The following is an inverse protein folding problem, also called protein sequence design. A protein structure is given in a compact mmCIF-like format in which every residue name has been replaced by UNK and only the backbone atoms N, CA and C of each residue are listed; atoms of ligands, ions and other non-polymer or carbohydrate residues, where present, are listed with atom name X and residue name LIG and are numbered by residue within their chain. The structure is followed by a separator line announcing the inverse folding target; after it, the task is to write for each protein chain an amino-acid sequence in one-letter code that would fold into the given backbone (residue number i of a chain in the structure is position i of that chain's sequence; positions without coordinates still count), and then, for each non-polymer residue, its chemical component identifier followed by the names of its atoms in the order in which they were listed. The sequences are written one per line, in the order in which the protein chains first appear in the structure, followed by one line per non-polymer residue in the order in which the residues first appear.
data_IF_168671335246
#
_entry.id   IF_168671335246
#
_cell.length_a   1.000
_cell.length_b   1.000
_cell.length_c   1.000
_cell.angle_alpha   90.00
_cell.angle_beta   90.00
_cell.angle_gamma   90.00
#
_symmetry.space_group_name_H-M   'P 1'
#
loop_
_entity.id
_entity.type
_entity.pdbx_description
1 polymer ?
#
# COMPACT_ATOMS: atom_id res chain seq x y z
N UNK A 1 -40.43 59.97 -31.02
CA UNK A 1 -39.30 59.38 -31.98
C UNK A 1 -38.10 59.36 -30.40
N UNK A 2 -38.35 57.72 -30.40
CA UNK A 2 -37.67 57.24 -29.69
C UNK A 2 -37.09 55.54 -30.38
N UNK A 3 -35.13 56.30 -30.00
CA UNK A 3 -34.73 54.94 -30.31
C UNK A 3 -33.96 54.68 -29.52
N UNK A 4 -34.60 53.48 -29.17
CA UNK A 4 -33.87 52.32 -27.69
C UNK A 4 -32.70 51.57 -28.31
N UNK A 5 -31.31 51.86 -27.51
CA UNK A 5 -30.25 51.17 -27.93
C UNK A 5 -30.06 50.31 -27.13
N UNK A 6 -30.13 49.16 -27.37
CA UNK A 6 -30.32 47.63 -26.86
C UNK A 6 -28.77 47.98 -26.39
N UNK A 7 -27.60 47.94 -25.49
CA UNK A 7 -26.15 47.36 -25.10
C UNK A 7 -26.38 45.95 -24.96
N UNK A 8 -25.63 45.16 -26.08
CA UNK A 8 -25.48 43.88 -26.05
C UNK A 8 -24.32 43.57 -25.10
N UNK A 9 -24.99 42.83 -24.02
CA UNK A 9 -23.65 42.57 -22.46
C UNK A 9 -22.69 41.30 -23.81
N UNK A 10 -21.30 41.27 -24.44
CA UNK A 10 -20.75 40.61 -24.51
C UNK A 10 -20.73 39.87 -23.35
N UNK A 11 -20.71 38.90 -23.36
CA UNK A 11 -21.04 37.51 -22.34
C UNK A 11 -19.37 36.82 -22.86
N UNK A 12 -18.14 37.05 -22.65
CA UNK A 12 -16.94 36.93 -22.79
C UNK A 12 -17.31 35.25 -22.59
N UNK A 13 -17.33 34.48 -23.03
CA UNK A 13 -17.64 32.71 -23.06
C UNK A 13 -16.71 32.26 -23.04
N UNK A 14 -16.10 31.72 -22.22
CA UNK A 14 -15.13 30.67 -21.70
C UNK A 14 -14.91 29.57 -23.41
N UNK A 15 -14.26 29.78 -24.22
CA UNK A 15 -14.01 29.12 -25.23
C UNK A 15 -13.34 27.77 -24.82
N UNK A 16 -14.97 27.11 -24.99
CA UNK A 16 -14.48 25.09 -25.50
C UNK A 16 -13.30 24.95 -25.74
N UNK A 17 -12.84 23.69 -25.23
CA UNK A 17 -11.41 23.14 -25.43
C UNK A 17 -11.77 22.68 -27.03
N UNK A 18 -12.39 22.30 -27.49
CA UNK A 18 -12.95 22.62 -29.07
C UNK A 18 -12.59 23.75 -29.64
N UNK A 19 -13.31 25.09 -28.83
CA UNK A 19 -12.92 26.21 -29.65
C UNK A 19 -11.57 26.60 -29.29
N UNK A 20 -10.44 26.14 -28.74
CA UNK A 20 -9.38 26.13 -28.65
C UNK A 20 -8.48 26.07 -29.78
N UNK A 21 -9.04 24.58 -29.72
CA UNK A 21 -8.64 23.92 -31.78
C UNK A 21 -8.41 24.34 -33.09
N UNK A 22 -9.25 25.52 -32.96
CA UNK A 22 -9.52 26.19 -34.09
C UNK A 22 -8.44 27.18 -34.72
N UNK A 23 -7.57 27.52 -33.90
CA UNK A 23 -6.38 28.79 -33.78
C UNK A 23 -4.80 27.77 -33.91
N UNK A 24 -4.74 27.07 -35.02
CA UNK A 24 -3.13 27.05 -35.57
C UNK A 24 -2.38 26.42 -34.51
N UNK A 25 -2.37 25.98 -33.43
CA UNK A 25 -1.30 25.49 -32.72
C UNK A 25 -1.90 24.05 -32.87
N UNK A 26 -1.25 23.16 -33.15
CA UNK A 26 -1.18 21.50 -33.65
C UNK A 26 -1.55 20.98 -32.11
N UNK A 27 -2.63 20.24 -32.08
CA UNK A 27 -2.82 19.88 -30.45
C UNK A 27 -2.21 18.71 -30.10
N UNK A 28 -1.30 19.11 -29.01
CA UNK A 28 -0.47 18.01 -28.62
C UNK A 28 -1.11 16.41 -28.86
N UNK A 29 -2.36 16.51 -28.43
CA UNK A 29 -3.30 14.78 -28.61
C UNK A 29 -3.39 14.68 -30.04
N UNK A 30 -3.76 15.81 -31.10
CA UNK A 30 -3.76 15.21 -32.05
C UNK A 30 -2.31 14.90 -33.03
N UNK A 31 -1.32 15.37 -32.08
CA UNK A 31 0.13 14.50 -32.16
C UNK A 31 -0.20 13.17 -31.83
N UNK A 32 -0.46 13.09 -30.97
CA UNK A 32 -0.67 11.69 -29.81
C UNK A 32 -1.45 10.46 -30.68
N UNK A 33 -1.99 10.77 -31.20
CA UNK A 33 -3.35 9.88 -31.74
C UNK A 33 -3.50 9.65 -33.10
N UNK A 34 -2.81 10.91 -34.16
CA UNK A 34 -1.83 10.54 -35.07
C UNK A 34 -0.79 10.01 -35.30
N UNK A 35 0.11 9.67 -34.29
CA UNK A 35 1.09 9.26 -34.21
C UNK A 35 1.52 8.03 -34.00
N UNK A 36 1.29 6.84 -34.49
CA UNK A 36 0.99 5.15 -34.08
C UNK A 36 2.35 5.19 -33.04
N UNK A 37 3.51 5.22 -34.09
CA UNK A 37 5.12 5.24 -33.22
C UNK A 37 4.77 5.70 -31.75
N UNK A 38 4.48 7.16 -31.42
CA UNK A 38 4.36 7.40 -30.32
C UNK A 38 3.47 7.06 -29.59
N UNK A 39 2.45 6.73 -29.87
CA UNK A 39 1.24 6.12 -29.23
C UNK A 39 1.79 4.52 -28.60
N UNK A 40 1.87 3.72 -29.83
CA UNK A 40 2.15 2.34 -29.40
C UNK A 40 3.78 2.09 -28.68
N UNK A 41 4.71 2.76 -28.64
CA UNK A 41 6.30 2.79 -28.20
C UNK A 41 6.01 3.26 -27.03
N UNK A 42 5.30 4.64 -26.77
CA UNK A 42 5.84 5.67 -25.56
C UNK A 42 5.14 5.50 -24.78
N UNK A 43 3.15 5.69 -24.83
CA UNK A 43 2.26 6.15 -24.52
C UNK A 43 1.85 4.50 -23.80
N UNK A 44 1.16 4.23 -24.49
CA UNK A 44 0.28 2.77 -24.59
C UNK A 44 1.10 1.75 -23.37
N UNK A 45 2.23 1.73 -23.48
CA UNK A 45 3.05 0.67 -23.04
C UNK A 45 3.23 1.59 -21.47
N UNK A 46 3.03 2.60 -20.99
CA UNK A 46 3.38 3.22 -19.78
C UNK A 46 1.84 3.36 -18.90
N UNK A 47 0.80 3.22 -19.78
CA UNK A 47 -0.34 3.12 -19.45
C UNK A 47 -0.93 1.86 -18.39
N UNK A 48 -1.24 1.99 -17.12
CA UNK A 48 -2.04 0.49 -16.72
C UNK A 48 -2.87 0.29 -17.37
N UNK A 49 -4.05 -1.26 -17.29
CA UNK A 49 -5.05 -1.50 -17.20
C UNK A 49 -6.31 -0.88 -17.40
N UNK A 50 -6.09 0.16 -16.08
CA UNK A 50 -7.05 1.01 -15.64
C UNK A 50 -7.32 2.06 -16.77
N UNK A 51 -5.84 3.05 -16.73
CA UNK A 51 -5.76 4.04 -17.66
C UNK A 51 -5.87 3.96 -18.85
N UNK A 52 -5.50 2.88 -19.19
CA UNK A 52 -6.26 2.11 -20.63
C UNK A 52 -7.56 2.04 -20.40
N UNK A 53 -8.76 1.75 -19.89
CA UNK A 53 -9.88 1.38 -20.17
C UNK A 53 -10.37 3.12 -20.44
N UNK A 54 -10.16 3.50 -19.44
CA UNK A 54 -10.43 5.14 -19.40
C UNK A 54 -10.12 5.77 -20.52
N UNK A 55 -9.10 5.25 -21.76
CA UNK A 55 -8.50 6.10 -22.66
C UNK A 55 -9.20 5.86 -23.84
N UNK A 56 -9.73 4.21 -23.38
CA UNK A 56 -11.04 3.82 -24.72
C UNK A 56 -11.96 4.24 -24.39
N UNK A 57 -12.75 4.87 -23.43
CA UNK A 57 -13.74 5.71 -23.53
C UNK A 57 -13.66 7.31 -23.81
N UNK A 58 -13.00 7.50 -24.01
CA UNK A 58 -12.61 8.85 -24.33
C UNK A 58 -13.11 9.66 -25.60
N UNK A 59 -12.71 8.39 -26.14
CA UNK A 59 -13.35 8.73 -28.06
C UNK A 59 -13.26 7.89 -28.93
N UNK A 60 -14.13 8.23 -29.61
CA UNK A 60 -13.88 6.89 -30.96
C UNK A 60 -12.38 6.68 -31.87
N UNK A 61 -11.58 8.02 -32.22
CA UNK A 61 -10.30 7.17 -32.26
C UNK A 61 -9.42 6.95 -31.09
N UNK A 62 -8.91 7.23 -29.98
CA UNK A 62 -8.87 5.91 -29.12
C UNK A 62 -9.10 5.22 -28.68
N UNK A 63 -10.26 4.76 -29.18
CA UNK A 63 -10.91 3.33 -29.47
C UNK A 63 -10.30 2.63 -30.34
N UNK A 64 -10.63 3.46 -31.52
CA UNK A 64 -9.58 2.49 -33.02
C UNK A 64 -8.30 2.30 -32.50
N UNK A 65 -7.79 3.39 -31.86
CA UNK A 65 -6.24 3.06 -31.51
C UNK A 65 -6.13 1.91 -30.47
N UNK A 66 -6.97 1.76 -29.80
CA UNK A 66 -6.37 0.67 -28.61
C UNK A 66 -6.92 -0.76 -29.29
N UNK A 67 -7.83 -1.04 -30.12
CA UNK A 67 -8.27 -1.95 -30.46
C UNK A 67 -7.05 -2.36 -31.68
N UNK A 68 -6.28 -1.43 -32.25
CA UNK A 68 -5.63 -1.75 -32.84
C UNK A 68 -3.65 -2.01 -32.39
N UNK A 69 -3.76 -1.67 -30.93
CA UNK A 69 -2.85 -2.50 -30.17
C UNK A 69 -2.62 -4.21 -29.50
N UNK A 70 -1.78 -4.15 -29.64
CA UNK A 70 -1.12 -5.82 -28.67
C UNK A 70 -1.84 -5.75 -26.94
N UNK A 71 -2.67 -4.66 -26.46
CA UNK A 71 -3.63 -4.62 -25.27
C UNK A 71 -4.94 -4.51 -25.44
N UNK A 72 -5.05 -4.86 -26.45
CA UNK A 72 -6.68 -5.21 -26.32
C UNK A 72 -7.79 -6.17 -25.34
N UNK A 73 -6.78 -6.95 -25.11
CA UNK A 73 -6.56 -7.86 -23.83
C UNK A 73 -6.67 -7.64 -22.32
N UNK A 74 -5.79 -5.63 -21.97
CA UNK A 74 -6.49 -5.75 -21.06
C UNK A 74 -7.61 -4.85 -20.84
N UNK A 75 -8.27 -4.35 -21.74
CA UNK A 75 -9.61 -4.20 -21.52
C UNK A 75 -10.73 -5.04 -21.23
N UNK A 76 -10.98 -6.12 -21.21
CA UNK A 76 -11.66 -7.30 -20.47
C UNK A 76 -10.99 -7.77 -19.42
N UNK A 77 -10.06 -6.34 -18.07
CA UNK A 77 -9.64 -7.04 -17.15
C UNK A 77 -10.43 -6.18 -16.07
N UNK A 78 -10.71 -6.48 -15.01
CA UNK A 78 -11.67 -5.34 -13.89
C UNK A 78 -10.79 -4.32 -13.96
N UNK A 79 -11.38 -3.19 -13.24
CA UNK A 79 -11.08 -1.71 -13.06
C UNK A 79 -10.21 -2.04 -11.72
N UNK A 80 -8.74 -2.00 -11.20
CA UNK A 80 -8.88 -2.15 -10.50
C UNK A 80 -8.64 -0.84 -9.50
N UNK A 81 -9.40 0.24 -8.84
CA UNK A 81 -8.69 1.11 -7.93
C UNK A 81 -7.50 1.65 -7.41
N UNK A 82 -7.32 0.39 -6.90
CA UNK A 82 -5.57 1.27 -6.42
C UNK A 82 -4.70 1.28 -7.73
N UNK A 83 -4.72 1.58 -8.60
CA UNK A 83 -4.31 2.08 -10.08
C UNK A 83 -4.84 3.34 -10.21
N UNK A 84 -5.70 3.82 -10.06
CA UNK A 84 -6.04 5.17 -10.02
C UNK A 84 -5.48 6.20 -9.75
N UNK A 85 -5.37 7.01 -10.39
CA UNK A 85 -4.07 8.42 -10.17
C UNK A 85 -4.82 9.51 -10.15
N UNK A 86 -6.38 9.82 -10.56
CA UNK A 86 -6.95 10.78 -10.54
C UNK A 86 -8.41 10.46 -9.95
N UNK A 87 -8.83 11.81 -9.32
CA UNK A 87 -10.03 12.10 -8.73
C UNK A 87 -11.29 11.82 -10.19
N UNK A 88 -10.78 12.28 -11.04
CA UNK A 88 -11.71 11.92 -12.38
C UNK A 88 -11.49 10.14 -12.67
N UNK A 89 -11.07 9.35 -12.70
CA UNK A 89 -11.07 8.29 -12.99
C UNK A 89 -11.50 7.61 -12.15
N UNK A 90 -11.12 7.95 -10.43
CA UNK A 90 -12.10 7.54 -9.61
C UNK A 90 -13.94 7.73 -9.56
N UNK A 91 -13.51 8.64 -9.68
CA UNK A 91 -15.26 9.25 -9.82
C UNK A 91 -15.67 8.46 -11.21
N UNK A 92 -15.12 8.12 -12.53
CA UNK A 92 -16.06 7.13 -13.40
C UNK A 92 -16.23 5.61 -13.04
N UNK A 93 -15.02 5.48 -11.82
CA UNK A 93 -15.45 4.07 -11.21
C UNK A 93 -16.53 3.70 -10.52
N UNK A 94 -16.88 5.14 -9.55
CA UNK A 94 -17.74 5.34 -8.70
C UNK A 94 -18.99 5.26 -9.23
N UNK A 95 -19.47 6.02 -10.48
CA UNK A 95 -20.73 5.65 -11.27
C UNK A 95 -20.87 4.85 -11.74
N UNK A 96 -20.08 3.85 -11.70
CA UNK A 96 -20.37 2.35 -12.62
C UNK A 96 -19.51 1.59 -11.53
N UNK A 97 -20.61 1.44 -10.31
CA UNK A 97 -20.84 1.25 -8.80
C UNK A 97 -21.27 -0.59 -9.64
N UNK A 98 -22.04 -0.97 -10.55
CA UNK A 98 -22.69 -1.97 -10.82
C UNK A 98 -21.91 -3.12 -11.11
N UNK A 99 -20.78 -2.53 -12.15
CA UNK A 99 -19.34 -3.37 -12.02
C UNK A 99 -18.51 -3.57 -11.01
N UNK A 100 -18.79 -3.23 -9.91
CA UNK A 100 -17.79 -4.09 -8.48
C UNK A 100 -18.21 -5.63 -8.30
N UNK A 101 -18.91 -6.19 -8.87
CA UNK A 101 -19.57 -7.37 -8.31
C UNK A 101 -18.82 -8.57 -8.00
N UNK A 102 -17.46 -8.67 -8.40
CA UNK A 102 -16.04 -9.65 -7.70
C UNK A 102 -15.56 -9.32 -6.86
N UNK A 103 -14.81 -7.80 -7.15
CA UNK A 103 -13.74 -7.09 -6.69
C UNK A 103 -13.63 -6.19 -5.47
N UNK A 104 -15.21 -5.86 -5.42
CA UNK A 104 -15.43 -4.92 -4.49
C UNK A 104 -16.58 -5.03 -3.76
N UNK A 105 -16.84 -5.76 -2.51
CA UNK A 105 -18.51 -5.68 -2.17
C UNK A 105 -19.26 -5.05 -1.90
N UNK A 106 -17.85 -4.01 -1.42
CA UNK A 106 -19.33 -2.54 -0.85
C UNK A 106 -18.64 -1.22 -0.39
N UNK A 107 -18.87 -0.51 -0.44
CA UNK A 107 -18.36 1.39 -0.10
C UNK A 107 -17.15 1.26 0.58
N UNK A 108 -16.97 0.38 1.84
CA UNK A 108 -15.84 0.26 2.53
C UNK A 108 -14.44 -0.55 1.78
N UNK A 109 -14.82 -1.45 1.14
CA UNK A 109 -13.78 -1.96 0.44
C UNK A 109 -13.16 -0.71 -0.75
N UNK A 110 -14.52 0.02 -1.51
CA UNK A 110 -13.40 0.74 -2.11
C UNK A 110 -12.81 2.00 -1.65
N UNK A 111 -13.47 2.12 -0.53
CA UNK A 111 -12.47 3.28 0.36
C UNK A 111 -11.12 2.65 0.79
N UNK A 112 -10.98 1.09 0.89
CA UNK A 112 -9.79 0.38 1.22
C UNK A 112 -9.14 0.50 0.08
N UNK A 113 -9.31 0.18 -0.87
CA UNK A 113 -9.06 0.40 -2.12
C UNK A 113 -8.21 1.52 -2.86
N UNK A 114 -8.85 2.89 -1.99
CA UNK A 114 -8.65 3.75 -2.69
C UNK A 114 -7.09 4.54 -1.82
N UNK A 115 -7.19 4.22 -0.50
CA UNK A 115 -6.24 3.69 0.45
C UNK A 115 -4.50 2.87 -0.46
N UNK A 116 -5.00 2.22 -0.99
CA UNK A 116 -3.95 1.62 -1.48
C UNK A 116 -3.05 2.55 -2.93
N UNK A 117 -4.03 3.50 -2.91
CA UNK A 117 -3.26 4.65 -4.15
C UNK A 117 -1.89 5.06 -3.80
N UNK A 118 -2.21 5.18 -2.46
CA UNK A 118 -1.01 6.10 -1.58
C UNK A 118 -1.41 7.43 -2.01
N UNK A 119 -2.34 7.94 -1.89
CA UNK A 119 -2.65 9.36 -2.55
C UNK A 119 -3.63 9.89 -1.60
N UNK A 120 -3.53 10.73 -0.71
CA UNK A 120 -4.63 11.17 0.42
C UNK A 120 -5.69 11.94 0.20
N UNK A 121 -5.32 12.63 -0.69
CA UNK A 121 -6.36 13.60 -1.97
C UNK A 121 -7.65 12.38 -2.25
N UNK A 122 -7.33 11.38 -2.70
CA UNK A 122 -8.39 10.39 -3.23
C UNK A 122 -9.11 10.06 -2.04
N UNK A 123 -8.68 9.23 -0.90
CA UNK A 123 -9.03 9.72 -0.16
C UNK A 123 -9.97 10.20 0.61
N UNK A 124 -9.56 11.94 0.12
CA UNK A 124 -10.56 12.92 1.12
C UNK A 124 -11.68 12.84 0.34
N UNK A 125 -11.02 12.86 -1.11
CA UNK A 125 -12.60 12.75 -2.19
C UNK A 125 -13.62 12.14 -1.87
N UNK A 126 -13.28 10.62 -1.58
CA UNK A 126 -14.26 9.10 -1.43
C UNK A 126 -15.03 9.56 -0.05
N UNK A 127 -13.95 10.54 1.08
CA UNK A 127 -14.70 10.31 2.42
C UNK A 127 -15.46 11.48 2.07
N UNK A 128 -15.14 13.00 1.83
CA UNK A 128 -15.89 14.14 1.94
C UNK A 128 -16.60 14.12 0.62
N UNK A 129 -16.52 14.06 -0.41
CA UNK A 129 -17.24 14.13 -1.45
C UNK A 129 -18.48 12.69 -2.05
N UNK A 130 -17.94 11.93 -2.01
CA UNK A 130 -19.06 10.15 -2.10
C UNK A 130 -19.62 9.94 -0.96
N UNK A 131 -19.01 10.30 0.58
CA UNK A 131 -19.59 10.16 1.83
C UNK A 131 -19.04 8.42 1.94
N UNK A 132 -18.18 8.20 1.68
CA UNK A 132 -17.84 6.35 0.72
C UNK A 132 -17.58 6.04 3.11
N UNK A 133 -18.31 5.03 3.24
CA UNK A 133 -17.62 4.53 4.52
C UNK A 133 -16.62 3.74 4.64
N UNK A 134 -15.93 3.39 5.76
CA UNK A 134 -14.47 2.88 5.81
C UNK A 134 -14.55 2.35 7.34
N UNK A 135 -13.45 1.11 6.97
CA UNK A 135 -12.98 0.19 7.91
C UNK A 135 -11.94 -0.18 8.64
N UNK A 136 -11.56 -0.47 9.47
CA UNK A 136 -9.62 -0.86 10.01
C UNK A 136 -9.18 -1.16 8.58
N UNK A 137 -9.65 -1.25 7.68
CA UNK A 137 -8.59 -1.91 6.49
C UNK A 137 -7.66 -0.50 5.90
N UNK A 138 -8.95 0.66 5.98
CA UNK A 138 -8.60 2.02 5.03
C UNK A 138 -7.08 2.01 5.85
N UNK A 139 -7.08 2.31 7.45
CA UNK A 139 -5.81 2.72 8.24
C UNK A 139 -4.76 1.60 8.49
N UNK A 140 -5.15 0.21 8.48
CA UNK A 140 -3.97 -0.38 8.65
C UNK A 140 -3.53 -0.22 6.72
N UNK A 141 -3.93 -0.04 6.12
CA UNK A 141 -3.24 0.39 4.53
C UNK A 141 -2.66 1.71 4.49
N UNK A 142 -2.97 2.37 5.17
CA UNK A 142 -1.92 3.87 5.39
C UNK A 142 -0.77 3.29 5.99
N UNK A 143 -1.32 2.65 6.84
CA UNK A 143 -0.31 2.28 8.45
C UNK A 143 0.90 1.48 7.32
N UNK A 144 0.41 0.03 6.58
CA UNK A 144 1.74 -0.50 5.74
C UNK A 144 2.37 -0.10 4.33
N UNK A 145 1.64 1.12 3.85
CA UNK A 145 2.28 2.55 3.30
C UNK A 145 3.63 3.12 3.80
N UNK A 146 3.27 3.29 5.42
CA UNK A 146 3.65 4.98 6.01
C UNK A 146 3.56 5.98 5.59
N UNK A 147 2.14 6.26 5.56
CA UNK A 147 1.34 7.59 4.85
C UNK A 147 1.00 8.22 5.41
N UNK A 148 2.19 8.79 6.63
CA UNK A 148 1.91 9.51 8.07
C UNK A 148 0.88 10.48 8.14
N UNK A 149 0.61 11.05 6.72
CA UNK A 149 -0.77 11.83 6.79
C UNK A 149 -2.04 11.56 6.32
N UNK A 150 -1.98 10.64 5.65
CA UNK A 150 -3.34 9.79 5.86
C UNK A 150 -3.32 9.36 6.74
N UNK A 151 -2.70 8.72 7.66
CA UNK A 151 -2.92 8.12 9.25
C UNK A 151 -3.56 9.22 10.11
N UNK A 152 -2.90 10.36 10.17
CA UNK A 152 -3.07 11.51 10.79
C UNK A 152 -4.91 11.23 10.33
N UNK A 153 -5.10 11.64 8.91
CA UNK A 153 -6.39 12.32 8.38
C UNK A 153 -7.26 11.10 8.89
N UNK A 154 -6.94 9.45 8.80
CA UNK A 154 -7.97 8.90 8.75
C UNK A 154 -8.83 8.93 11.06
N UNK A 155 -7.26 9.01 11.77
CA UNK A 155 -7.97 8.99 13.00
C UNK A 155 -8.19 10.06 13.43
N UNK A 156 -7.88 11.38 12.77
CA UNK A 156 -8.58 12.65 12.75
C UNK A 156 -10.47 12.37 12.62
N UNK A 157 -10.41 11.56 11.50
CA UNK A 157 -11.87 11.64 10.95
C UNK A 157 -12.59 10.04 11.34
N UNK A 158 -12.17 9.60 12.92
CA UNK A 158 -12.62 8.67 13.40
C UNK A 158 -12.58 7.39 12.70
N UNK A 159 -11.47 6.82 11.77
CA UNK A 159 -11.50 5.68 11.70
C UNK A 159 -11.44 4.38 12.76
N UNK A 160 -11.83 3.71 12.36
CA UNK A 160 -11.94 2.64 13.81
C UNK A 160 -10.06 2.02 13.28
N UNK A 161 -9.59 1.72 14.79
CA UNK A 161 -7.69 1.64 14.35
C UNK A 161 -7.81 0.49 15.92
N UNK A 162 -7.42 -0.90 15.45
CA UNK A 162 -6.89 -2.14 15.44
C UNK A 162 -5.21 -2.59 15.86
N UNK A 163 -5.16 -3.64 16.46
CA UNK A 163 -3.65 -3.78 16.37
C UNK A 163 -2.92 -3.89 15.49
N UNK A 164 -3.86 -4.72 14.08
CA UNK A 164 -3.00 -4.59 12.63
C UNK A 164 -2.37 -3.29 12.34
N UNK A 165 -3.05 -2.15 12.56
CA UNK A 165 -2.27 -1.05 12.02
C UNK A 165 -0.64 -0.84 13.00
N UNK A 166 -0.75 -1.09 13.58
CA UNK A 166 0.55 -1.07 14.94
C UNK A 166 1.33 -2.27 13.96
N UNK A 167 1.31 -3.43 13.57
CA UNK A 167 1.69 -4.40 13.49
C UNK A 167 2.06 -4.31 11.66
N UNK A 168 0.87 -3.54 11.03
CA UNK A 168 1.49 -2.99 9.72
C UNK A 168 2.65 -2.23 9.49
N UNK A 169 2.43 -0.95 10.43
CA UNK A 169 3.51 -0.18 10.29
C UNK A 169 4.78 -0.96 10.84
N UNK A 170 4.62 -1.98 11.87
CA UNK A 170 6.29 -2.19 12.26
C UNK A 170 6.51 -3.36 11.11
N UNK A 171 5.82 -3.78 10.67
CA UNK A 171 6.22 -5.21 9.76
C UNK A 171 6.91 -4.17 8.70
N UNK A 172 6.77 -2.72 8.23
CA UNK A 172 7.28 -2.49 7.22
C UNK A 172 8.38 -1.01 7.81
N UNK A 173 9.13 -1.04 9.17
CA UNK A 173 9.72 -0.39 9.57
C UNK A 173 9.31 1.43 9.95
N UNK A 174 8.25 1.53 9.37
CA UNK A 174 7.52 2.78 9.09
C UNK A 174 7.59 3.51 10.80
N UNK A 175 8.39 3.89 11.87
CA UNK A 175 8.69 4.32 12.90
C UNK A 175 7.45 5.10 13.21
N UNK A 176 7.70 6.63 12.48
CA UNK A 176 6.89 7.73 12.62
C UNK A 176 5.00 7.65 12.56
N UNK A 177 5.16 6.81 11.57
CA UNK A 177 3.44 6.22 11.73
C UNK A 177 3.30 5.64 12.89
N UNK A 178 4.19 4.06 13.20
CA UNK A 178 4.12 3.24 14.74
C UNK A 178 3.78 4.05 15.83
N UNK A 179 4.48 5.40 16.23
CA UNK A 179 4.36 5.91 17.40
C UNK A 179 3.69 6.64 17.16
N UNK A 180 2.96 7.91 16.10
CA UNK A 180 1.51 8.23 16.16
C UNK A 180 0.54 7.35 16.00
N UNK A 181 0.33 6.29 15.69
CA UNK A 181 -0.84 5.16 16.20
C UNK A 181 -0.44 5.33 17.48
N UNK A 182 0.38 4.66 18.13
CA UNK A 182 0.92 4.36 19.62
C UNK A 182 0.05 6.13 20.55
N UNK A 183 0.71 6.77 20.38
CA UNK A 183 0.53 7.99 21.54
C UNK A 183 -0.80 9.00 20.73
N UNK A 184 -0.92 9.05 19.51
CA UNK A 184 -2.06 10.23 19.28
C UNK A 184 -3.38 8.66 18.68
N UNK A 185 -2.94 8.24 18.07
CA UNK A 185 -4.66 7.31 17.48
C UNK A 185 -4.58 6.10 18.81
N UNK A 186 -4.04 5.74 19.93
CA UNK A 186 -4.37 4.83 20.78
C UNK A 186 -4.47 3.86 20.63
N UNK A 187 -4.09 3.51 19.34
CA UNK A 187 -4.07 1.66 18.75
C UNK A 187 -3.38 0.76 19.99
N UNK A 188 -4.37 -0.30 19.43
CA UNK A 188 -3.37 -1.39 20.39
C UNK A 188 -2.25 -2.06 19.96
N UNK A 189 -1.63 -2.71 20.70
CA UNK A 189 -0.65 -3.72 19.94
C UNK A 189 -0.76 -5.03 20.59
N UNK A 190 -0.05 -6.34 19.62
CA UNK A 190 0.17 -7.27 20.34
C UNK A 190 1.36 -7.74 19.86
N UNK A 191 1.61 -9.40 20.05
CA UNK A 191 2.30 -10.02 19.71
C UNK A 191 3.28 -10.16 17.95
N UNK A 192 2.61 -10.09 17.52
CA UNK A 192 2.50 -9.61 16.05
C UNK A 192 3.50 -8.18 15.87
N UNK A 193 3.31 -7.25 16.51
CA UNK A 193 4.09 -6.07 16.35
C UNK A 193 5.62 -6.83 16.72
N UNK A 194 6.09 -7.21 17.05
CA UNK A 194 7.52 -7.08 17.82
C UNK A 194 7.85 -8.58 16.58
N UNK A 195 6.94 -9.76 16.42
CA UNK A 195 6.95 -10.29 15.73
C UNK A 195 7.24 -10.15 13.93
N UNK A 196 6.82 -9.23 13.65
CA UNK A 196 7.01 -8.42 12.52
C UNK A 196 7.87 -7.55 11.87
N UNK A 197 7.98 -7.21 13.16
CA UNK A 197 9.65 -6.08 13.25
C UNK A 197 10.74 -7.16 13.16
N UNK A 198 10.48 -7.83 13.57
CA UNK A 198 11.94 -9.07 13.77
C UNK A 198 11.93 -9.57 12.44
N UNK A 199 10.73 -10.11 12.18
CA UNK A 199 11.32 -10.87 10.71
C UNK A 199 11.50 -10.00 9.01
N UNK A 200 11.11 -8.86 9.55
CA UNK A 200 11.88 -7.66 8.05
C UNK A 200 13.01 -6.88 9.27
N UNK A 201 14.10 -7.62 10.20
CA UNK A 201 14.71 -6.55 10.65
C UNK A 201 14.98 -5.32 11.28
N UNK A 202 13.80 -5.14 11.24
CA UNK A 202 13.50 -3.42 12.09
C UNK A 202 13.59 -3.18 13.13
N UNK A 203 14.76 -3.25 14.18
CA UNK A 203 15.36 -3.30 15.04
C UNK A 203 15.22 -2.03 15.82
N UNK A 204 14.97 -0.66 15.41
CA UNK A 204 14.68 0.82 15.53
C UNK A 204 12.90 0.57 16.33
N UNK A 205 12.22 -0.44 15.50
CA UNK A 205 10.92 -0.57 15.86
C UNK A 205 10.99 -1.52 17.30
N UNK A 206 11.72 -2.78 17.49
CA UNK A 206 12.07 -3.61 18.28
C UNK A 206 12.39 -2.64 19.71
N UNK A 207 13.62 -1.41 19.47
CA UNK A 207 14.20 -0.63 20.46
C UNK A 207 12.76 0.21 21.10
N UNK A 208 11.95 0.62 20.11
CA UNK A 208 10.56 1.80 20.25
C UNK A 208 10.02 0.84 21.43
N UNK A 209 9.44 -0.61 21.29
CA UNK A 209 8.49 -1.55 21.64
C UNK A 209 9.20 -1.28 23.18
N UNK A 210 10.47 -1.57 23.46
CA UNK A 210 11.07 -1.20 24.73
C UNK A 210 11.25 -0.65 25.87
N UNK A 211 11.52 0.63 24.95
CA UNK A 211 11.10 2.01 25.73
C UNK A 211 9.78 2.19 25.97
N UNK A 212 8.68 1.36 25.25
CA UNK A 212 7.58 1.59 25.86
C UNK A 212 6.95 0.59 26.53
N UNK A 213 7.63 -0.32 27.07
CA UNK A 213 7.43 -1.18 28.16
C UNK A 213 6.50 -2.67 27.57
N UNK A 214 6.73 -2.79 26.07
CA UNK A 214 6.02 -3.57 25.35
C UNK A 214 6.51 -5.07 26.61
N UNK A 215 5.43 -5.91 26.58
CA UNK A 215 5.25 -6.91 27.25
C UNK A 215 4.36 -8.15 26.70
N UNK A 216 4.34 -8.44 25.32
CA UNK A 216 3.62 -9.31 24.69
C UNK A 216 4.42 -10.11 23.72
N UNK A 217 5.64 -9.59 24.28
CA UNK A 217 6.30 -10.83 23.60
C UNK A 217 6.11 -12.41 23.34
N UNK A 218 6.32 -13.18 22.12
CA UNK A 218 6.18 -14.30 22.06
C UNK A 218 7.54 -14.74 21.04
N UNK A 219 7.54 -16.31 21.32
CA UNK A 219 8.85 -17.30 20.80
C UNK A 219 8.85 -16.70 19.15
N UNK A 220 7.51 -15.98 18.85
CA UNK A 220 7.81 -16.28 17.15
C UNK A 220 8.60 -14.92 16.69
N UNK A 221 8.92 -13.56 17.76
CA UNK A 221 9.47 -12.89 17.78
C UNK A 221 11.09 -13.30 17.34
N UNK A 222 11.50 -14.23 18.55
CA UNK A 222 13.05 -14.72 18.03
C UNK A 222 12.92 -15.41 17.09
N UNK A 223 12.09 -16.42 16.90
CA UNK A 223 11.85 -17.61 15.36
C UNK A 223 12.03 -16.84 14.31
N UNK A 224 11.19 -15.59 14.19
CA UNK A 224 10.80 -14.94 12.86
C UNK A 224 12.62 -14.14 12.80
N UNK A 225 13.16 -13.43 13.56
CA UNK A 225 14.50 -12.86 13.25
C UNK A 225 15.50 -14.22 12.99
N UNK A 226 15.13 -15.10 13.44
CA UNK A 226 15.96 -16.41 13.40
C UNK A 226 16.56 -16.84 11.55
N UNK A 227 14.76 -17.26 11.54
CA UNK A 227 13.88 -17.58 10.15
C UNK A 227 14.87 -16.65 9.31
N UNK A 228 14.71 -15.21 9.27
CA UNK A 228 15.04 -14.39 7.94
C UNK A 228 16.24 -13.78 8.29
N UNK A 229 17.56 -14.30 9.08
CA UNK A 229 18.32 -13.85 9.35
C UNK A 229 19.33 -12.43 9.96
N UNK A 230 18.30 -12.13 10.83
CA UNK A 230 18.52 -10.51 11.69
C UNK A 230 18.92 -10.92 12.94
N UNK A 231 20.33 -11.14 12.57
CA UNK A 231 20.93 -11.92 13.53
C UNK A 231 21.27 -10.39 15.10
N UNK A 232 20.88 -9.00 14.69
CA UNK A 232 21.28 -8.31 15.48
C UNK A 232 19.66 -7.86 16.09
N UNK A 233 18.45 -8.16 15.24
CA UNK A 233 17.35 -8.05 15.74
C UNK A 233 16.93 -9.54 17.14
N UNK A 234 17.71 -10.49 16.77
CA UNK A 234 17.51 -11.68 17.83
C UNK A 234 18.09 -11.28 19.08
N UNK A 235 19.30 -10.63 18.72
CA UNK A 235 20.65 -10.35 19.80
C UNK A 235 19.65 -9.64 20.97
N UNK A 236 19.16 -8.49 19.76
CA UNK A 236 18.30 -7.17 21.18
C UNK A 236 17.01 -8.17 21.84
N UNK A 237 16.12 -8.79 21.08
CA UNK A 237 15.08 -9.33 21.47
C UNK A 237 15.48 -10.45 22.69
N UNK A 238 16.59 -11.17 22.85
CA UNK A 238 16.86 -12.04 23.20
C UNK A 238 17.41 -11.42 24.88
N UNK A 239 18.70 -10.26 24.86
CA UNK A 239 19.60 -10.04 25.61
C UNK A 239 18.51 -8.59 26.23
N UNK A 240 18.20 -7.50 25.86
CA UNK A 240 17.16 -6.41 25.98
C UNK A 240 15.67 -6.62 26.27
N UNK A 241 15.30 -6.85 25.18
CA UNK A 241 13.35 -7.86 25.76
C UNK A 241 13.23 -8.93 26.21
N UNK A 242 14.49 -9.44 26.42
CA UNK A 242 13.91 -11.00 27.15
C UNK A 242 12.59 -11.44 26.74
N UNK A 243 12.39 -11.55 25.50
CA UNK A 243 11.73 -12.70 24.59
C UNK A 243 11.53 -13.59 24.93
N UNK A 244 10.94 -14.37 25.22
CA UNK A 244 11.48 -16.03 24.78
C UNK A 244 11.84 -16.39 23.63
N UNK A 245 12.15 -17.78 23.88
CA UNK A 245 12.74 -18.60 22.21
C UNK A 245 12.20 -19.81 22.46
N UNK A 246 12.59 -20.73 21.41
CA UNK A 246 12.09 -22.13 21.26
C UNK A 246 12.69 -22.75 20.56
N UNK A 247 12.83 -24.27 20.21
CA UNK A 247 13.54 -25.08 19.30
C UNK A 247 13.26 -24.62 17.66
N UNK A 248 12.08 -23.83 17.44
CA UNK A 248 11.84 -23.55 16.22
C UNK A 248 12.27 -22.27 15.86
N UNK A 249 13.53 -21.97 16.45
CA UNK A 249 14.33 -21.04 16.49
C UNK A 249 15.63 -21.07 15.54
N UNK A 250 16.45 -22.21 16.34
CA UNK A 250 17.17 -23.09 15.74
C UNK A 250 16.81 -23.75 14.84
N UNK A 251 15.83 -24.28 14.58
CA UNK A 251 15.10 -25.02 13.84
C UNK A 251 15.03 -23.97 12.12
N UNK A 252 14.72 -23.45 12.14
CA UNK A 252 13.97 -21.78 11.31
C UNK A 252 15.45 -21.37 10.43
N UNK A 253 16.32 -21.19 11.45
CA UNK A 253 17.71 -20.36 11.08
C UNK A 253 18.27 -21.64 10.52
N UNK A 254 19.13 -22.51 10.53
CA UNK A 254 19.34 -23.79 10.11
C UNK A 254 18.53 -24.11 8.74
N UNK A 255 17.43 -24.12 8.58
CA UNK A 255 16.56 -24.78 7.69
C UNK A 255 16.92 -23.25 6.72
N UNK A 256 17.02 -22.50 6.93
CA UNK A 256 16.91 -21.09 5.98
C UNK A 256 18.72 -20.61 5.86
N UNK A 257 19.02 -21.57 6.24
CA UNK A 257 20.70 -21.21 5.63
C UNK A 257 21.36 -19.78 6.46
N UNK A 258 21.25 -19.77 8.00
CA UNK A 258 21.43 -18.29 8.63
C UNK A 258 22.30 -18.92 9.80
N UNK A 259 23.84 -18.87 9.45
CA UNK A 259 24.63 -20.00 10.54
C UNK A 259 25.01 -19.34 11.73
N UNK A 260 25.33 -17.72 11.68
CA UNK A 260 25.17 -16.91 12.51
C UNK A 260 24.16 -16.68 13.60
N UNK A 261 22.43 -17.08 13.20
CA UNK A 261 21.86 -16.57 14.22
C UNK A 261 21.89 -18.37 14.61
N UNK A 262 22.35 -19.32 13.94
CA UNK A 262 22.26 -20.78 14.56
C UNK A 262 23.59 -20.26 15.69
N UNK A 263 24.78 -20.03 15.68
CA UNK A 263 25.61 -20.03 16.39
C UNK A 263 25.57 -19.37 17.87
N UNK A 264 24.52 -18.08 17.48
CA UNK A 264 24.42 -17.45 18.65
C UNK A 264 23.15 -18.27 19.26
N UNK A 265 22.28 -18.48 18.65
CA UNK A 265 21.13 -19.96 19.64
C UNK A 265 21.62 -20.48 20.47
N UNK A 266 22.74 -21.23 19.45
CA UNK A 266 23.80 -22.82 19.94
C UNK A 266 24.35 -22.04 21.79
N UNK A 267 25.32 -21.37 21.23
CA UNK A 267 25.71 -20.46 22.27
C UNK A 267 25.24 -19.89 23.65
N UNK A 268 23.81 -19.54 23.26
CA UNK A 268 23.26 -19.06 24.28
C UNK A 268 21.97 -19.94 24.90
N UNK A 269 22.26 -21.29 24.68
CA UNK A 269 21.49 -22.29 25.49
C UNK A 269 19.88 -22.09 24.98
N UNK A 270 19.87 -22.21 23.49
CA UNK A 270 18.33 -22.33 22.80
C UNK A 270 18.31 -23.54 23.11
N UNK A 271 16.98 -24.02 23.40
CA UNK A 271 16.24 -25.40 23.03
C UNK A 271 16.70 -25.98 21.54
N UNK A 272 17.11 -27.29 21.53
CA UNK A 272 17.40 -28.17 20.30
C UNK A 272 15.91 -28.68 19.71
N UNK A 273 15.52 -29.44 18.58
CA UNK A 273 14.66 -29.60 18.00
C UNK A 273 15.29 -31.23 18.83
N UNK A 274 13.61 -32.16 19.12
CA UNK A 274 14.01 -33.68 19.83
C UNK A 274 14.96 -34.78 18.91
N UNK A 275 15.56 -34.36 17.75
CA UNK A 275 16.15 -35.30 17.54
C UNK A 275 17.81 -34.67 17.08
N UNK A 276 17.73 -33.30 17.59
CA UNK A 276 18.89 -32.63 17.55
C UNK A 276 20.12 -32.61 18.44
N UNK A 277 21.50 -32.82 17.88
CA UNK A 277 22.32 -32.39 19.21
C UNK A 277 23.32 -31.61 19.07
N UNK A 278 23.87 -30.60 19.71
CA UNK A 278 25.15 -29.71 19.39
C UNK A 278 26.15 -30.72 20.49
N UNK A 279 27.39 -30.89 19.81
CA UNK A 279 28.19 -31.43 20.92
C UNK A 279 30.01 -31.19 19.94
N UNK A 280 30.64 -31.00 20.97
CA UNK A 280 32.01 -30.61 20.37
C UNK A 280 32.21 -29.38 19.24
N UNK A 281 31.04 -28.44 19.36
CA UNK A 281 30.99 -26.92 18.21
C UNK A 281 30.06 -27.72 17.23
N UNK A 282 29.82 -28.82 16.99
CA UNK A 282 28.94 -29.54 15.78
C UNK A 282 27.27 -29.23 15.87
N UNK A 283 26.73 -29.08 15.04
CA UNK A 283 25.32 -29.03 15.17
C UNK A 283 25.00 -30.79 13.96
N UNK A 284 24.32 -31.67 14.99
CA UNK A 284 24.52 -33.21 14.40
C UNK A 284 22.80 -33.11 14.27
N UNK A 285 22.32 -32.57 12.96
CA UNK A 285 20.78 -33.26 12.40
C UNK A 285 20.55 -34.25 11.72
N UNK A 286 19.61 -35.08 11.76
CA UNK A 286 18.86 -36.16 11.20
C UNK A 286 18.74 -35.49 10.02
N UNK A 287 19.06 -36.69 9.68
CA UNK A 287 18.65 -37.09 8.00
C UNK A 287 17.05 -36.97 7.50
#
# INVERSE_FOLDING_TARGET
MSSSGATAHKTLGVRTRAQKRRIGERDVWDLIVNNDDICFKHILPRLNGTDLKFLYEVNTETRKLIKRSSRTGDLKKWFKVREMSSISTLEIAWEHKSSWRDYLKDETDFCWQVAKTNKLELLKWAREEKKCEWNVGTINMAADQGNLEMVKYCVANKCPVKEFACAKAAKNGHLEVFKYLREEGKAPWDSRTAAWAAENGHLHILEYLVERKFDKYSELACMRAAKYGHLDCLKYLHETAKAPWDEDAVYHAHKNNHPECVQYLLDNDCPLPSNWRYEHGELHVPE
#
